data_IF_742669021369
#
_entry.id   IF_742669021369
#
_cell.length_a   1.000
_cell.length_b   1.000
_cell.length_c   1.000
_cell.angle_alpha   90.00
_cell.angle_beta   90.00
_cell.angle_gamma   90.00
#
_symmetry.space_group_name_H-M   'P 1'
#
loop_
_entity.id
_entity.type
_entity.pdbx_description
1 polymer ?
#
# COMPACT_ATOMS: atom_id res chain seq x y z
N UNK A 1 -32.56 14.04 -7.25
CA UNK A 1 -31.45 13.84 -6.34
C UNK A 1 -32.17 13.00 -5.06
N UNK A 2 -31.55 12.06 -4.74
CA UNK A 2 -32.21 11.05 -3.97
C UNK A 2 -32.01 12.20 -2.43
N UNK A 3 -33.31 11.87 -1.71
CA UNK A 3 -33.22 12.49 -0.19
C UNK A 3 -32.32 11.89 0.50
N UNK A 4 -32.14 12.66 1.91
CA UNK A 4 -31.06 12.28 2.79
C UNK A 4 -31.74 10.97 3.42
N UNK A 5 -32.72 10.75 3.39
CA UNK A 5 -33.63 9.36 4.01
C UNK A 5 -32.87 8.19 2.71
N UNK A 6 -33.31 8.57 1.47
CA UNK A 6 -33.10 7.71 0.50
C UNK A 6 -31.52 7.02 0.68
N UNK A 7 -30.79 7.83 0.61
CA UNK A 7 -29.34 8.17 0.74
C UNK A 7 -29.10 6.98 1.85
N UNK A 8 -29.74 7.52 3.13
CA UNK A 8 -29.07 6.45 4.56
C UNK A 8 -29.43 5.02 4.21
N UNK A 9 -30.77 5.14 3.64
CA UNK A 9 -31.44 3.53 3.50
C UNK A 9 -31.03 2.71 2.16
N UNK A 10 -30.64 3.14 1.37
CA UNK A 10 -29.40 2.68 0.07
C UNK A 10 -27.67 2.20 0.91
N UNK A 11 -27.62 3.16 1.54
CA UNK A 11 -25.98 2.75 2.19
C UNK A 11 -26.21 1.52 3.35
N UNK A 12 -27.15 1.67 4.11
CA UNK A 12 -27.68 0.72 5.03
C UNK A 12 -27.75 -0.67 4.37
N UNK A 13 -28.71 -0.76 3.25
CA UNK A 13 -29.02 -1.82 2.52
C UNK A 13 -27.74 -2.31 1.29
N UNK A 14 -27.11 -1.88 1.13
CA UNK A 14 -25.59 -2.07 0.87
C UNK A 14 -24.68 -2.56 2.34
N UNK A 15 -24.93 -2.05 3.37
CA UNK A 15 -24.10 -2.60 4.23
C UNK A 15 -24.51 -3.92 4.98
N UNK A 16 -25.49 -4.51 4.68
CA UNK A 16 -26.65 -5.42 5.22
C UNK A 16 -26.40 -6.69 4.19
N UNK A 17 -26.45 -6.31 3.23
CA UNK A 17 -26.71 -6.78 2.03
C UNK A 17 -24.94 -7.56 1.26
N UNK A 18 -23.93 -6.71 1.41
CA UNK A 18 -23.27 -6.95 0.36
C UNK A 18 -21.97 -7.41 1.04
N UNK A 19 -21.47 -8.95 0.76
CA UNK A 19 -20.32 -9.46 0.93
C UNK A 19 -19.25 -9.04 1.23
N UNK A 20 -19.14 -7.65 0.94
CA UNK A 20 -17.72 -6.57 0.59
C UNK A 20 -17.64 -6.45 2.12
N UNK A 21 -18.94 -6.33 3.03
CA UNK A 21 -19.26 -5.57 4.45
C UNK A 21 -19.21 -6.98 5.47
N UNK A 22 -18.83 -7.95 5.35
CA UNK A 22 -18.78 -9.11 5.82
C UNK A 22 -18.10 -9.18 7.28
N UNK A 23 -18.67 -8.95 8.33
CA UNK A 23 -17.55 -8.86 9.65
C UNK A 23 -16.89 -7.88 9.72
N UNK A 24 -17.60 -6.55 8.81
CA UNK A 24 -16.50 -5.08 9.54
C UNK A 24 -17.40 -4.60 10.16
N UNK A 25 -16.91 -3.87 11.21
CA UNK A 25 -17.73 -3.27 12.41
C UNK A 25 -17.77 -1.56 12.04
N UNK A 26 -18.44 -1.12 12.32
CA UNK A 26 -19.00 0.47 12.33
C UNK A 26 -19.35 0.93 13.31
N UNK A 27 -18.79 1.18 14.49
CA UNK A 27 -19.11 2.24 15.87
C UNK A 27 -19.60 3.60 15.33
N UNK A 28 -20.28 3.61 14.24
CA UNK A 28 -21.10 4.95 13.56
C UNK A 28 -22.40 4.37 12.53
N UNK A 29 -23.38 5.20 12.25
CA UNK A 29 -24.73 4.92 12.10
C UNK A 29 -24.24 5.53 10.04
N UNK A 30 -25.02 4.62 9.68
CA UNK A 30 -25.09 5.64 8.22
C UNK A 30 -26.02 6.81 8.06
N UNK A 31 -26.52 6.88 9.00
CA UNK A 31 -26.96 9.13 9.01
C UNK A 31 -26.08 9.72 8.87
N UNK A 32 -24.82 8.80 10.19
CA UNK A 32 -23.32 9.84 9.93
C UNK A 32 -22.56 10.34 8.89
N UNK A 33 -22.74 9.19 8.17
CA UNK A 33 -21.82 9.22 6.86
C UNK A 33 -22.48 10.16 5.47
N UNK A 34 -23.75 9.57 5.68
CA UNK A 34 -25.05 10.72 5.05
C UNK A 34 -24.41 12.52 5.19
N UNK A 35 -24.81 12.61 6.52
CA UNK A 35 -24.64 13.71 7.48
C UNK A 35 -23.29 14.50 7.16
N UNK A 36 -22.40 13.74 7.24
CA UNK A 36 -20.90 14.29 6.62
C UNK A 36 -20.35 14.20 4.89
N UNK A 37 -20.98 13.55 4.69
CA UNK A 37 -20.95 13.31 3.24
C UNK A 37 -21.05 14.89 2.16
N UNK A 38 -22.08 15.99 2.62
CA UNK A 38 -22.18 17.05 2.07
C UNK A 38 -23.47 16.66 0.77
N UNK A 39 -23.63 17.90 0.06
CA UNK A 39 -24.76 17.78 -0.80
C UNK A 39 -24.63 17.03 -1.92
N UNK A 40 -23.41 17.11 -2.62
CA UNK A 40 -22.79 16.24 -3.68
C UNK A 40 -21.96 15.47 -3.38
N UNK A 41 -21.42 13.88 -3.97
CA UNK A 41 -21.05 12.93 -3.88
C UNK A 41 -19.84 13.08 -5.23
N UNK A 42 -18.58 13.39 -4.95
CA UNK A 42 -17.75 13.46 -6.12
C UNK A 42 -17.55 11.92 -6.24
N UNK A 43 -17.12 11.30 -7.58
CA UNK A 43 -17.30 10.60 -8.04
C UNK A 43 -15.64 10.18 -7.79
N UNK A 44 -14.95 9.12 -7.26
CA UNK A 44 -13.53 8.71 -7.31
C UNK A 44 -13.19 7.29 -8.34
N UNK A 45 -13.56 7.32 -9.34
CA UNK A 45 -13.56 6.15 -10.20
C UNK A 45 -12.61 5.10 -10.03
N UNK A 46 -11.21 5.87 -10.37
CA UNK A 46 -9.54 5.01 -10.05
C UNK A 46 -9.75 4.36 -8.71
N UNK A 47 -10.33 5.03 -6.99
CA UNK A 47 -9.97 4.57 -6.03
C UNK A 47 -10.98 3.15 -6.06
N UNK A 48 -12.23 3.59 -6.69
CA UNK A 48 -13.78 2.63 -6.51
C UNK A 48 -12.96 1.37 -7.07
N UNK A 49 -12.52 1.70 -8.56
CA UNK A 49 -12.14 0.04 -9.51
C UNK A 49 -11.19 -0.81 -8.99
N UNK A 50 -10.13 -0.01 -8.28
CA UNK A 50 -9.26 -0.56 -7.59
C UNK A 50 -9.15 -0.93 -6.40
N UNK A 51 -10.23 -0.42 -5.48
CA UNK A 51 -10.72 -1.02 -4.37
C UNK A 51 -11.29 -2.55 -4.50
N UNK A 52 -12.26 -2.41 -5.60
CA UNK A 52 -12.95 -3.84 -5.46
C UNK A 52 -12.18 -4.62 -6.46
N UNK A 53 -11.37 -4.20 -7.55
CA UNK A 53 -9.98 -5.09 -7.91
C UNK A 53 -8.68 -5.94 -7.03
N UNK A 54 -8.40 -4.76 -5.90
CA UNK A 54 -7.88 -5.36 -5.07
C UNK A 54 -8.13 -6.30 -4.29
N UNK A 55 -9.94 -6.41 -3.93
CA UNK A 55 -11.02 -7.24 -2.86
C UNK A 55 -10.87 -8.58 -3.73
N UNK A 56 -11.30 -8.61 -5.38
CA UNK A 56 -10.98 -9.43 -5.97
C UNK A 56 -10.10 -10.43 -6.17
N UNK A 57 -8.53 -9.64 -6.42
CA UNK A 57 -7.33 -10.09 -6.53
C UNK A 57 -7.12 -10.56 -5.00
N UNK A 58 -7.29 -10.35 -3.87
CA UNK A 58 -6.77 -10.99 -2.23
C UNK A 58 -7.97 -12.15 -2.28
N UNK A 59 -8.95 -11.95 -2.70
CA UNK A 59 -10.20 -13.58 -2.62
C UNK A 59 -9.36 -15.14 -3.64
N UNK A 60 -8.96 -14.42 -4.75
CA UNK A 60 -9.74 -15.34 -6.01
C UNK A 60 -8.06 -15.57 -6.11
N UNK A 61 -7.06 -15.30 -5.49
CA UNK A 61 -4.93 -15.40 -6.07
C UNK A 61 -4.84 -16.23 -4.60
N UNK A 62 -4.24 -17.29 -4.57
CA UNK A 62 -2.99 -17.82 -3.48
C UNK A 62 -2.84 -16.77 -3.10
N UNK A 63 -1.72 -15.76 -3.54
CA UNK A 63 -1.58 -14.56 -2.79
C UNK A 63 -1.49 -13.28 -3.83
N UNK A 64 -0.98 -12.06 -3.52
CA UNK A 64 -0.85 -10.90 -4.25
C UNK A 64 0.80 -10.14 -3.88
N UNK A 65 1.52 -10.48 -4.62
CA UNK A 65 2.50 -9.90 -4.51
C UNK A 65 2.67 -8.50 -4.66
N UNK A 66 3.61 -7.44 -4.16
CA UNK A 66 3.64 -6.13 -4.49
C UNK A 66 5.03 -5.54 -4.27
N UNK A 67 5.42 -5.13 -4.68
CA UNK A 67 7.09 -3.96 -4.76
C UNK A 67 6.48 -2.74 -4.31
N UNK A 68 7.72 -2.17 -3.36
CA UNK A 68 7.60 -0.36 -3.16
C UNK A 68 8.03 0.06 -3.88
N UNK A 69 7.36 0.82 -4.73
CA UNK A 69 7.54 1.77 -5.63
C UNK A 69 7.85 3.30 -5.36
N UNK A 70 9.56 3.65 -5.52
CA UNK A 70 9.61 4.85 -5.13
C UNK A 70 9.54 6.00 -6.45
N UNK A 71 8.77 5.58 -7.69
CA UNK A 71 8.59 6.52 -8.97
C UNK A 71 7.45 6.36 -9.80
N UNK A 72 7.24 6.88 -10.01
CA UNK A 72 5.66 6.16 -11.35
C UNK A 72 6.11 5.34 -12.37
N UNK A 73 7.49 5.68 -13.03
CA UNK A 73 7.73 4.66 -13.77
C UNK A 73 8.23 3.42 -13.24
N UNK A 74 8.61 3.36 -12.04
CA UNK A 74 9.04 1.80 -11.62
C UNK A 74 7.81 0.89 -11.70
N UNK A 75 6.65 2.24 -10.94
CA UNK A 75 5.23 1.49 -10.55
C UNK A 75 4.81 1.08 -12.21
N UNK A 76 5.16 1.86 -13.20
CA UNK A 76 4.61 1.08 -14.38
C UNK A 76 5.32 -0.07 -15.29
N UNK A 77 6.89 -0.16 -14.92
CA UNK A 77 7.82 -1.63 -15.20
C UNK A 77 7.51 -2.35 -14.24
N UNK A 78 6.97 -2.63 -13.40
CA UNK A 78 6.06 -3.34 -12.13
C UNK A 78 5.21 -4.22 -12.53
N UNK A 79 3.73 -3.27 -13.04
CA UNK A 79 2.92 -3.51 -13.91
C UNK A 79 3.40 -4.37 -15.22
N UNK A 80 3.93 -3.79 -15.94
CA UNK A 80 4.57 -4.39 -17.47
C UNK A 80 5.41 -5.89 -17.15
N UNK A 81 6.16 -6.25 -16.25
CA UNK A 81 6.59 -7.04 -15.48
C UNK A 81 5.63 -8.62 -14.94
N UNK A 82 4.61 -7.73 -14.42
CA UNK A 82 3.63 -8.82 -14.27
C UNK A 82 2.59 -8.63 -13.06
N UNK A 83 3.67 -7.80 -12.18
CA UNK A 83 2.79 -7.72 -11.16
C UNK A 83 1.35 -6.97 -11.35
N UNK A 84 0.76 -7.59 -10.24
CA UNK A 84 -0.83 -6.85 -10.49
C UNK A 84 -1.03 -6.10 -9.36
N UNK A 85 -0.69 -5.54 -8.32
CA UNK A 85 -1.05 -4.78 -7.54
C UNK A 85 0.38 -3.97 -7.41
N UNK A 86 0.47 -2.71 -6.47
CA UNK A 86 1.45 -1.66 -6.22
C UNK A 86 1.76 -1.45 -4.50
N UNK A 87 2.55 -1.17 -3.97
CA UNK A 87 2.78 -0.86 -2.99
C UNK A 87 3.52 0.95 -2.67
N UNK A 88 3.24 1.83 -2.27
CA UNK A 88 3.78 3.09 -2.07
C UNK A 88 3.91 2.91 -0.09
N UNK A 89 5.54 3.32 -0.03
CA UNK A 89 5.62 3.09 1.47
C UNK A 89 5.38 4.63 1.78
N UNK A 90 5.57 5.08 3.10
CA UNK A 90 5.55 5.99 3.62
C UNK A 90 7.06 5.76 3.98
N UNK A 91 8.07 7.11 3.95
CA UNK A 91 9.45 7.60 4.47
C UNK A 91 10.26 6.24 3.80
N UNK A 92 11.68 7.01 3.23
CA UNK A 92 12.62 5.72 2.98
C UNK A 92 13.50 5.72 4.79
N UNK A 93 12.69 6.81 5.23
CA UNK A 93 13.72 6.57 6.73
C UNK A 93 12.53 5.60 7.69
N UNK A 94 12.84 4.37 7.91
CA UNK A 94 11.69 3.90 9.00
C UNK A 94 11.93 5.06 10.05
N UNK A 95 10.86 4.79 11.09
CA UNK A 95 10.26 5.67 11.92
C UNK A 95 10.35 7.04 12.14
N UNK A 96 10.60 7.72 11.40
CA UNK A 96 9.99 9.46 11.48
C UNK A 96 9.09 9.75 10.97
N UNK A 97 8.16 10.59 11.21
CA UNK A 97 6.86 11.22 10.28
C UNK A 97 7.48 12.77 9.91
N UNK A 98 8.52 12.99 9.40
CA UNK A 98 8.80 14.55 9.20
C UNK A 98 8.52 14.62 7.69
N UNK A 99 8.64 14.45 6.97
CA UNK A 99 7.44 14.25 5.46
C UNK A 99 6.20 14.87 5.90
N UNK A 100 5.59 15.58 4.71
CA UNK A 100 4.38 16.38 4.56
C UNK A 100 3.76 14.88 4.48
N UNK A 101 2.59 14.73 5.04
CA UNK A 101 1.32 13.98 4.90
C UNK A 101 0.95 13.94 3.71
N UNK A 102 1.01 14.83 2.78
CA UNK A 102 0.35 15.31 1.76
C UNK A 102 1.49 13.91 0.65
N UNK A 103 2.76 13.57 0.75
CA UNK A 103 3.65 13.47 0.18
C UNK A 103 3.12 11.70 -0.23
N UNK A 104 2.52 10.89 0.16
CA UNK A 104 2.19 9.25 -0.15
C UNK A 104 1.57 9.95 -0.90
N UNK A 105 0.01 10.80 -0.79
CA UNK A 105 -0.71 11.40 -1.37
C UNK A 105 -0.58 11.19 -3.25
N UNK A 106 0.95 12.17 -3.07
CA UNK A 106 1.20 12.81 -4.44
C UNK A 106 1.89 11.74 -5.08
N UNK A 107 2.79 10.77 -4.22
CA UNK A 107 3.15 9.73 -5.39
C UNK A 107 1.87 8.59 -5.35
N UNK A 108 1.02 8.59 -5.21
CA UNK A 108 -0.24 7.47 -5.51
C UNK A 108 -0.80 7.97 -6.47
N UNK A 109 -0.88 9.56 -6.65
CA UNK A 109 -1.85 10.49 -7.48
C UNK A 109 -0.77 10.48 -8.92
N UNK A 110 0.67 10.62 -9.09
CA UNK A 110 1.61 10.34 -9.87
C UNK A 110 1.90 8.99 -10.53
N UNK A 111 1.55 8.17 -9.58
CA UNK A 111 1.90 6.51 -10.16
C UNK A 111 0.36 6.35 -11.23
N UNK A 112 -0.74 6.15 -10.47
CA UNK A 112 -2.09 6.70 -11.33
C UNK A 112 -2.01 7.45 -12.55
N UNK A 113 -1.54 8.15 -12.29
CA UNK A 113 -1.18 10.19 -13.71
C UNK A 113 -0.65 9.02 -14.40
N UNK A 114 0.52 7.86 -14.59
CA UNK A 114 1.71 7.41 -15.60
C UNK A 114 0.69 6.09 -15.96
N UNK A 115 -0.25 5.37 -14.81
CA UNK A 115 -0.31 4.38 -15.69
C UNK A 115 -1.56 4.36 -16.88
N UNK A 116 -2.19 5.59 -16.12
CA UNK A 116 -3.74 6.08 -17.17
C UNK A 116 -2.72 6.53 -18.64
N UNK A 117 -1.68 6.91 -18.53
CA UNK A 117 -0.81 7.13 -19.86
C UNK A 117 -0.12 6.13 -20.40
N UNK A 118 0.43 5.40 -19.64
CA UNK A 118 0.53 3.85 -20.60
C UNK A 118 -0.79 3.27 -20.94
N UNK A 119 -1.91 3.39 -20.43
CA UNK A 119 -3.18 2.56 -20.41
C UNK A 119 -3.63 3.61 -21.90
N UNK A 120 -3.85 4.91 -22.10
CA UNK A 120 -3.81 5.61 -22.90
C UNK A 120 -2.74 5.06 -24.34
N UNK A 121 -1.89 4.95 -24.12
CA UNK A 121 -0.86 5.15 -25.20
C UNK A 121 -1.27 3.58 -26.17
N UNK A 122 -1.69 2.18 -25.02
CA UNK A 122 -2.04 1.08 -25.15
C UNK A 122 -3.21 1.04 -26.03
N UNK A 123 -4.12 1.76 -25.94
CA UNK A 123 -5.75 1.69 -26.37
C UNK A 123 -5.39 2.28 -27.78
N UNK A 124 -4.56 3.96 -27.62
CA UNK A 124 -4.13 4.46 -29.01
C UNK A 124 -3.70 3.43 -29.95
N UNK A 125 -2.93 2.77 -29.79
CA UNK A 125 -1.93 1.76 -30.77
C UNK A 125 -3.19 0.22 -31.06
N UNK A 126 -4.27 0.27 -30.36
CA UNK A 126 -5.08 -0.98 -30.73
C UNK A 126 -5.11 -2.23 -30.24
N UNK A 127 -4.15 -1.58 -28.96
CA UNK A 127 -4.01 -3.10 -28.27
C UNK A 127 -4.41 -2.65 -26.61
N UNK A 128 -4.79 -4.09 -25.71
CA UNK A 128 -5.51 -3.88 -24.61
C UNK A 128 -5.02 -5.45 -23.43
N UNK A 129 -3.78 -5.45 -24.28
CA UNK A 129 -2.83 -6.73 -23.77
C UNK A 129 -2.39 -6.75 -22.44
N UNK A 130 -2.07 -5.08 -21.60
CA UNK A 130 -2.12 -5.00 -19.86
C UNK A 130 -3.11 -4.19 -19.53
N UNK A 131 -3.27 -4.81 -18.29
CA UNK A 131 -4.46 -3.55 -17.34
C UNK A 131 -3.50 -3.32 -16.40
N UNK A 132 -3.36 -1.54 -17.21
CA UNK A 132 -1.91 -0.85 -16.19
C UNK A 132 -2.79 -0.42 -15.34
N UNK A 133 -3.53 -0.19 -14.78
CA UNK A 133 -4.58 0.42 -13.76
C UNK A 133 -4.65 -0.65 -12.30
N UNK A 134 -3.47 -1.08 -11.78
CA UNK A 134 -3.15 -1.99 -10.65
C UNK A 134 -3.80 -1.35 -9.22
N UNK A 135 -4.11 -2.00 -9.01
CA UNK A 135 -4.67 -1.49 -7.47
C UNK A 135 -3.43 -0.77 -6.68
N UNK A 136 -3.39 0.09 -6.11
CA UNK A 136 -2.25 0.56 -5.46
C UNK A 136 -2.84 0.72 -3.81
N UNK A 137 -1.45 0.13 -2.63
CA UNK A 137 -2.04 0.23 -1.46
C UNK A 137 -0.76 1.05 -0.75
N UNK A 138 -1.13 2.17 0.05
CA UNK A 138 -0.12 2.87 0.25
C UNK A 138 -0.29 2.98 1.96
N UNK A 139 0.76 3.81 2.41
CA UNK A 139 0.95 3.65 3.93
C UNK A 139 0.45 5.29 4.05
N UNK A 140 -0.36 5.13 5.41
CA UNK A 140 -1.04 6.10 6.09
C UNK A 140 0.09 6.47 7.42
N UNK A 141 0.85 5.29 7.68
CA UNK A 141 1.13 5.70 9.05
C UNK A 141 2.33 7.42 8.78
N UNK A 142 2.68 8.02 8.08
CA UNK A 142 3.26 9.25 7.63
C UNK A 142 2.73 10.52 8.14
N UNK A 143 1.50 10.11 7.96
CA UNK A 143 0.33 11.45 8.51
C UNK A 143 -0.68 11.51 9.84
N UNK A 144 -0.89 10.22 10.13
CA UNK A 144 -1.57 9.85 10.95
C UNK A 144 -1.54 10.33 12.67
N UNK A 145 -1.51 11.22 13.32
CA UNK A 145 -1.00 11.24 14.44
C UNK A 145 -2.30 10.72 15.24
N UNK A 146 -3.38 11.29 15.00
CA UNK A 146 -4.67 11.24 15.20
C UNK A 146 -6.05 10.30 14.88
N UNK A 147 -6.98 10.10 15.22
CA UNK A 147 -8.07 10.04 14.27
C UNK A 147 -8.77 10.86 13.08
N UNK A 148 -8.67 11.99 13.64
CA UNK A 148 -8.76 13.10 12.53
C UNK A 148 -7.93 13.26 11.47
N UNK A 149 -6.65 13.36 11.58
CA UNK A 149 -5.60 13.16 10.75
C UNK A 149 -5.86 11.70 9.89
N UNK A 150 -6.12 10.94 10.49
CA UNK A 150 -6.26 9.79 9.82
C UNK A 150 -7.64 9.65 9.13
N UNK A 151 -8.64 10.42 9.17
CA UNK A 151 -10.06 10.96 8.13
C UNK A 151 -9.52 11.34 7.00
N UNK A 152 -8.67 12.59 7.19
CA UNK A 152 -8.18 13.48 6.33
C UNK A 152 -7.40 12.94 5.51
N UNK A 153 -6.07 12.42 5.67
CA UNK A 153 -5.00 11.16 5.13
C UNK A 153 -5.62 10.31 4.29
N UNK A 154 -7.00 9.11 4.47
CA UNK A 154 -7.19 8.34 4.03
C UNK A 154 -8.26 9.28 2.92
N UNK A 155 -8.89 10.51 3.50
CA UNK A 155 -9.61 10.99 2.24
C UNK A 155 -8.55 11.40 0.85
N UNK A 156 -7.38 11.72 1.35
CA UNK A 156 -6.43 12.79 -0.03
C UNK A 156 -5.89 11.37 -0.53
N UNK A 157 -5.86 10.32 0.01
CA UNK A 157 -5.31 8.96 -0.92
C UNK A 157 -6.65 8.29 -1.50
N UNK A 158 -7.62 8.25 -1.53
CA UNK A 158 -8.64 7.98 -1.88
C UNK A 158 -8.74 8.82 -3.29
N UNK A 159 -8.76 10.58 -3.08
CA UNK A 159 -8.83 11.67 -3.85
C UNK A 159 -7.28 11.24 -5.06
N UNK A 160 -6.39 10.37 -4.54
CA UNK A 160 -5.36 10.21 -5.70
C UNK A 160 -5.56 8.90 -6.13
N UNK A 161 -6.77 8.16 -5.64
CA UNK A 161 -7.23 6.97 -6.23
C UNK A 161 -6.50 5.68 -5.88
N UNK A 162 -6.03 5.60 -4.39
CA UNK A 162 -5.50 4.27 -3.68
C UNK A 162 -6.74 3.57 -3.47
N UNK A 163 -6.19 2.10 -3.59
CA UNK A 163 -6.89 1.20 -3.54
C UNK A 163 -7.53 0.68 -2.07
N UNK A 164 -6.39 1.01 -1.56
CA UNK A 164 -6.39 0.69 0.09
C UNK A 164 -4.62 1.08 0.80
N UNK A 165 -5.60 1.30 2.06
CA UNK A 165 -4.46 2.05 3.28
C UNK A 165 -4.03 1.30 4.28
N UNK A 166 -3.01 1.18 4.54
CA UNK A 166 -2.82 0.73 6.02
C UNK A 166 -2.30 1.91 7.19
N UNK A 167 -3.13 1.90 8.65
CA UNK A 167 -2.68 2.22 9.46
C UNK A 167 -2.03 1.03 10.60
N UNK A 168 -1.47 2.09 11.44
CA UNK A 168 -0.53 1.01 12.65
C UNK A 168 -1.06 1.93 14.06
N UNK A 169 -0.49 1.28 15.01
CA UNK A 169 -0.84 1.44 15.90
C UNK A 169 0.83 1.98 16.80
N UNK A 170 1.49 2.62 16.09
CA UNK A 170 3.07 3.26 16.11
C UNK A 170 2.34 4.73 16.45
N UNK A 171 2.94 5.13 17.45
CA UNK A 171 3.41 6.24 17.98
C UNK A 171 4.18 7.17 16.75
N UNK A 172 3.81 8.62 16.13
CA UNK A 172 4.26 9.20 15.23
C UNK A 172 5.43 10.21 16.48
N UNK A 173 6.95 9.76 16.08
CA UNK A 173 7.94 10.66 16.74
C UNK A 173 8.88 10.86 16.04
N UNK A 174 9.63 12.35 16.27
CA UNK A 174 10.93 12.86 15.68
C UNK A 174 12.67 11.70 16.23
N UNK A 175 11.88 10.99 16.75
CA UNK A 175 13.66 10.14 17.01
C UNK A 175 13.81 9.08 16.52
N UNK A 176 14.66 8.61 16.35
CA UNK A 176 14.69 7.23 15.84
C UNK A 176 14.66 5.94 16.72
N UNK A 177 14.22 6.08 17.82
CA UNK A 177 14.36 5.39 19.10
C UNK A 177 13.33 4.43 18.93
N UNK A 178 13.32 3.45 19.81
CA UNK A 178 12.33 2.01 19.90
C UNK A 178 10.84 2.16 19.39
N UNK A 179 10.41 1.60 18.77
CA UNK A 179 8.94 1.44 18.34
C UNK A 179 8.59 1.71 19.73
N UNK A 180 7.09 2.92 19.39
CA UNK A 180 6.42 3.20 20.84
C UNK A 180 5.01 2.93 20.40
N UNK A 181 4.33 1.94 21.33
CA UNK A 181 2.85 1.70 21.05
C UNK A 181 1.95 2.90 21.47
N UNK A 182 0.91 3.28 20.63
CA UNK A 182 -0.41 3.90 20.78
C UNK A 182 -1.49 3.13 21.57
N UNK A 183 -2.27 3.08 23.09
CA UNK A 183 -3.06 2.33 23.42
C UNK A 183 -3.83 1.47 21.72
N UNK A 184 -4.25 0.56 22.27
CA UNK A 184 -5.43 -0.14 21.34
C UNK A 184 -6.31 0.27 20.76
N UNK A 185 -7.11 1.48 21.76
CA UNK A 185 -8.06 2.14 21.43
C UNK A 185 -7.88 2.82 20.43
N UNK A 186 -7.09 4.24 20.71
CA UNK A 186 -6.39 4.75 19.39
C UNK A 186 -6.08 4.31 18.26
N UNK A 187 -5.69 3.07 18.10
CA UNK A 187 -5.18 2.30 17.14
C UNK A 187 -6.77 2.21 16.14
N UNK A 188 -7.55 1.62 16.66
CA UNK A 188 -8.85 1.20 16.67
C UNK A 188 -9.88 2.41 16.03
N UNK A 189 -9.91 3.91 16.74
CA UNK A 189 -10.22 5.03 16.75
C UNK A 189 -9.36 5.48 15.12
N UNK A 190 -8.16 5.49 15.08
CA UNK A 190 -7.57 5.73 13.89
C UNK A 190 -8.47 4.65 12.48
N UNK A 191 -8.78 3.55 12.81
CA UNK A 191 -9.37 2.63 11.79
C UNK A 191 -10.73 2.99 11.78
N UNK A 192 -11.76 3.17 12.73
CA UNK A 192 -12.40 3.81 12.24
C UNK A 192 -13.05 4.87 11.41
N UNK A 193 -11.95 6.21 11.99
CA UNK A 193 -11.66 7.41 10.87
C UNK A 193 -11.84 7.11 9.89
N UNK A 194 -10.58 6.46 9.72
CA UNK A 194 -10.53 5.91 7.97
C UNK A 194 -11.47 5.09 7.40
N UNK A 195 -12.00 4.29 7.93
CA UNK A 195 -13.35 3.23 7.43
C UNK A 195 -14.56 4.85 7.33
N UNK A 196 -14.47 5.35 8.13
CA UNK A 196 -15.64 6.47 8.01
C UNK A 196 -15.39 7.60 6.87
N UNK A 197 -13.74 8.14 6.51
CA UNK A 197 -13.55 8.65 5.60
C UNK A 197 -14.18 7.85 4.15
N UNK A 198 -13.66 6.74 4.23
CA UNK A 198 -14.29 5.74 2.82
C UNK A 198 -15.35 5.80 2.42
N UNK A 199 -16.38 5.82 3.41
CA UNK A 199 -17.75 5.37 3.39
C UNK A 199 -18.61 6.80 2.99
N UNK A 200 -17.82 8.39 3.67
CA UNK A 200 -18.56 9.85 3.21
C UNK A 200 -17.83 9.49 1.95
N UNK A 201 -16.77 9.40 1.39
CA UNK A 201 -16.32 9.35 0.01
C UNK A 201 -17.19 8.09 -1.17
N UNK A 202 -17.86 7.22 -0.81
CA UNK A 202 -18.27 6.35 -0.93
C UNK A 202 -17.79 5.29 -2.22
N UNK A 203 -16.34 4.95 -1.43
CA UNK A 203 -15.62 3.85 -1.83
C UNK A 203 -15.12 2.78 -1.20
N UNK A 204 -15.34 1.60 -1.36
CA UNK A 204 -14.99 0.38 -0.77
C UNK A 204 -13.52 0.04 -0.30
N UNK A 205 -12.41 0.93 -0.12
CA UNK A 205 -11.34 1.46 -0.18
C UNK A 205 -11.23 0.21 1.08
N UNK A 206 -9.81 -0.83 0.86
CA UNK A 206 -9.12 -1.50 1.49
C UNK A 206 -8.40 -0.93 2.97
N UNK A 207 -9.15 -1.12 3.99
CA UNK A 207 -8.18 -1.32 5.29
C UNK A 207 -7.01 -2.20 5.68
N UNK A 208 -6.46 -1.47 6.00
CA UNK A 208 -5.35 -2.31 6.62
C UNK A 208 -4.69 -2.38 8.08
N UNK A 209 -4.94 -2.81 9.07
CA UNK A 209 -4.30 -2.72 10.18
C UNK A 209 -3.18 -3.36 10.37
N UNK A 210 -2.26 -2.22 10.71
CA UNK A 210 -0.83 -2.60 10.87
C UNK A 210 -0.55 -2.70 12.70
N UNK A 211 0.08 -3.67 13.31
CA UNK A 211 0.60 -4.08 14.73
C UNK A 211 2.18 -4.07 14.81
N UNK A 212 2.85 -3.12 15.13
CA UNK A 212 4.83 -3.60 16.21
C UNK A 212 4.57 -3.88 17.31
N UNK A 213 3.64 -4.76 17.44
CA UNK A 213 3.76 -5.14 18.99
C UNK A 213 4.79 -6.09 19.22
N UNK A 214 5.16 -6.78 18.15
CA UNK A 214 6.40 -8.08 18.53
C UNK A 214 7.59 -7.44 18.72
N UNK A 215 8.15 -5.98 18.24
CA UNK A 215 9.53 -5.40 17.95
C UNK A 215 9.31 -4.51 19.34
N UNK A 216 8.07 -3.90 19.50
CA UNK A 216 7.54 -2.23 20.37
C UNK A 216 7.75 -2.75 21.48
N UNK A 217 8.54 -2.46 22.54
CA UNK A 217 9.09 -2.27 24.16
C UNK A 217 8.10 -1.32 24.85
N UNK A 218 7.76 0.04 24.22
CA UNK A 218 7.20 0.66 25.25
C UNK A 218 5.87 1.26 24.61
N UNK A 219 5.00 1.68 25.57
CA UNK A 219 3.51 2.25 25.17
C UNK A 219 3.36 3.84 25.63
N UNK A 220 2.52 4.62 24.92
CA UNK A 220 2.39 5.96 25.63
C UNK A 220 0.99 5.61 26.88
N UNK A 221 0.73 4.71 27.24
CA UNK A 221 -0.04 4.88 27.92
C UNK A 221 -1.02 4.00 28.38
N UNK A 222 -1.37 3.06 29.88
CA UNK A 222 -1.48 1.79 29.90
C UNK A 222 -3.06 1.65 30.28
N UNK A 223 -3.71 3.17 29.57
CA UNK A 223 -5.20 3.04 30.35
C UNK A 223 -6.66 1.70 29.82
N UNK A 224 -6.16 1.51 28.48
CA UNK A 224 -6.61 0.20 27.88
C UNK A 224 -6.70 -1.27 28.67
N UNK A 225 -7.40 -1.92 28.78
CA UNK A 225 -7.27 -3.05 28.91
C UNK A 225 -7.25 -4.47 28.41
N UNK A 226 -6.83 -3.76 26.89
CA UNK A 226 -5.97 -5.13 26.24
C UNK A 226 -4.35 -4.51 25.91
N UNK A 227 -3.94 -3.44 26.53
CA UNK A 227 -2.41 -3.08 26.84
C UNK A 227 -2.14 -3.28 28.05
N UNK A 228 -2.95 -3.56 29.36
CA UNK A 228 -2.17 -3.64 30.65
C UNK A 228 -1.60 -5.38 31.31
N UNK A 229 -2.07 -5.92 31.06
CA UNK A 229 -1.49 -7.67 30.44
C UNK A 229 -0.24 -7.57 30.00
N UNK A 230 0.38 -7.25 29.18
CA UNK A 230 1.80 -6.45 28.74
C UNK A 230 2.87 -5.33 29.56
N UNK A 231 2.03 -4.24 30.53
CA UNK A 231 2.88 -3.21 31.36
C UNK A 231 3.84 -3.84 32.01
N UNK A 232 4.63 -3.63 31.92
CA UNK A 232 5.99 -4.30 33.22
C UNK A 232 5.78 -3.34 34.43
N UNK A 233 5.09 -2.30 34.51
CA UNK A 233 4.91 -1.36 35.71
C UNK A 233 6.51 -0.06 35.77
N UNK A 234 7.15 -0.45 34.93
CA UNK A 234 8.04 0.34 34.93
C UNK A 234 7.75 1.59 33.76
N UNK A 235 8.45 2.82 34.10
CA UNK A 235 8.36 3.93 33.00
C UNK A 235 9.70 4.71 32.62
N UNK A 236 10.02 4.94 31.66
CA UNK A 236 10.92 6.03 30.84
C UNK A 236 10.82 7.48 31.42
N UNK A 237 11.49 8.04 31.53
CA UNK A 237 11.84 9.32 31.49
C UNK A 237 10.91 10.58 30.81
N UNK A 238 10.74 10.16 29.74
CA UNK A 238 9.47 10.51 28.84
C UNK A 238 8.17 10.47 29.34
N UNK A 239 8.10 9.38 30.06
CA UNK A 239 6.65 8.58 30.70
C UNK A 239 6.40 7.57 30.11
N UNK A 240 7.11 7.26 29.29
CA UNK A 240 6.52 5.96 28.16
C UNK A 240 6.05 4.79 29.51
N UNK A 241 5.54 3.78 29.10
CA UNK A 241 5.06 2.58 29.82
C UNK A 241 6.08 1.34 28.75
N UNK A 242 7.38 0.64 29.70
CA UNK A 242 7.78 0.03 29.39
C UNK A 242 6.53 -1.51 29.48
N UNK A 243 6.82 -2.01 28.66
CA UNK A 243 5.68 -3.29 27.77
C UNK A 243 6.68 -4.57 27.32
N UNK A 244 6.10 -5.76 27.29
CA UNK A 244 6.82 -6.95 27.22
C UNK A 244 6.23 -7.18 25.52
N UNK A 245 7.01 -7.28 24.95
CA UNK A 245 6.71 -7.23 23.39
C UNK A 245 6.78 -8.43 22.67
N UNK A 246 6.27 -9.06 21.61
CA UNK A 246 6.45 -10.52 21.27
C UNK A 246 5.39 -10.76 20.92
N UNK A 247 5.38 -12.18 20.28
CA UNK A 247 3.98 -12.77 19.55
C UNK A 247 2.12 -12.15 20.61
N UNK A 248 2.40 -12.65 21.87
CA UNK A 248 0.87 -12.48 22.45
C UNK A 248 0.57 -11.30 22.61
N UNK A 249 1.42 -10.35 22.43
CA UNK A 249 0.51 -8.66 22.16
C UNK A 249 0.49 -8.39 21.11
N UNK A 250 0.98 -9.12 19.96
CA UNK A 250 1.01 -9.04 18.51
C UNK A 250 -0.66 -9.58 18.15
N UNK A 251 -0.89 -11.13 18.60
CA UNK A 251 -1.96 -11.42 18.43
C UNK A 251 -3.16 -10.26 19.30
N UNK A 252 -3.10 -10.01 20.55
CA UNK A 252 -4.31 -9.51 21.05
C UNK A 252 -4.38 -8.22 20.23
N UNK A 253 -3.94 -7.75 19.84
CA UNK A 253 -3.94 -6.46 19.19
C UNK A 253 -4.48 -6.76 17.65
N UNK A 254 -4.31 -7.44 17.04
CA UNK A 254 -5.00 -8.04 15.97
C UNK A 254 -6.00 -8.10 15.72
N UNK A 255 -6.60 -8.96 16.99
CA UNK A 255 -7.94 -9.20 17.44
C UNK A 255 -8.76 -8.60 17.34
N UNK A 256 -8.07 -7.54 18.00
CA UNK A 256 -8.70 -5.84 18.65
C UNK A 256 -8.97 -5.06 17.29
N UNK A 257 -8.57 -5.36 16.25
CA UNK A 257 -8.33 -4.91 15.11
C UNK A 257 -9.32 -5.57 14.47
N UNK A 258 -9.17 -7.00 14.06
CA UNK A 258 -10.18 -7.20 12.91
C UNK A 258 -11.21 -6.91 12.91
N UNK A 259 -12.32 -6.65 13.50
CA UNK A 259 -13.48 -6.39 13.45
C UNK A 259 -13.53 -4.92 11.96
N UNK A 260 -12.45 -4.10 12.43
CA UNK A 260 -12.27 -2.67 11.85
C UNK A 260 -11.50 -2.55 10.52
N UNK A 261 -10.63 -3.69 9.91
CA UNK A 261 -9.88 -3.82 9.24
C UNK A 261 -10.00 -4.79 8.36
N UNK A 262 -10.31 -4.48 7.07
CA UNK A 262 -10.37 -5.90 6.14
C UNK A 262 -8.88 -7.15 5.96
N UNK A 263 -7.50 -6.24 6.30
CA UNK A 263 -6.30 -7.12 6.47
C UNK A 263 -5.83 -6.66 7.40
N UNK A 264 -4.63 -7.45 8.13
CA UNK A 264 -4.25 -7.81 9.49
C UNK A 264 -2.90 -8.16 9.08
N UNK A 265 -2.42 -7.15 9.80
CA UNK A 265 -1.07 -7.07 9.48
C UNK A 265 -0.21 -6.84 10.49
N UNK A 266 1.23 -7.90 10.92
CA UNK A 266 1.95 -7.86 12.38
C UNK A 266 3.50 -7.36 11.77
N UNK A 267 3.92 -6.54 11.82
CA UNK A 267 5.41 -6.38 11.17
C UNK A 267 6.20 -7.02 12.80
N UNK A 268 7.41 -7.85 12.02
CA UNK A 268 8.08 -8.68 12.15
C UNK A 268 10.12 -8.28 11.99
N UNK A 269 11.01 -8.18 13.59
CA UNK A 269 12.15 -7.99 13.23
C UNK A 269 12.76 -9.33 12.35
N UNK A 270 12.09 -10.14 11.73
CA UNK A 270 12.71 -11.42 11.22
C UNK A 270 11.80 -12.45 10.36
N UNK A 271 12.45 -12.82 9.20
CA UNK A 271 11.58 -13.95 8.42
C UNK A 271 11.30 -15.30 9.19
N UNK A 272 10.35 -15.37 9.82
CA UNK A 272 10.00 -16.34 10.62
C UNK A 272 8.75 -17.64 10.23
N UNK A 273 8.47 -18.40 9.56
CA UNK A 273 7.67 -19.06 9.46
C UNK A 273 7.02 -19.91 10.51
N UNK A 274 7.42 -20.12 11.30
CA UNK A 274 6.98 -19.90 13.04
C UNK A 274 5.96 -19.11 13.25
N UNK A 275 6.80 -18.27 13.09
CA UNK A 275 6.14 -17.12 14.12
C UNK A 275 4.73 -16.61 12.88
N UNK A 276 4.83 -16.60 11.54
CA UNK A 276 4.08 -16.48 10.70
C UNK A 276 2.79 -17.53 10.85
N UNK A 277 2.94 -18.37 11.45
CA UNK A 277 1.99 -19.58 11.47
C UNK A 277 1.17 -18.94 12.91
N UNK A 278 1.96 -19.17 13.79
CA UNK A 278 2.03 -19.21 15.38
C UNK A 278 0.63 -18.00 14.95
N UNK A 279 1.10 -16.89 14.54
CA UNK A 279 0.05 -15.50 14.57
C UNK A 279 -1.02 -15.69 13.84
N UNK A 280 -1.12 -16.46 12.43
CA UNK A 280 -2.22 -17.09 11.73
C UNK A 280 -3.26 -17.25 12.07
N UNK A 281 -2.73 -18.84 13.12
CA UNK A 281 -3.24 -19.47 13.41
C UNK A 281 -4.37 -18.66 14.71
N UNK A 282 -3.61 -18.56 15.78
CA UNK A 282 -4.45 -17.77 16.73
C UNK A 282 -5.10 -16.65 16.01
N UNK A 283 -5.01 -15.89 15.23
CA UNK A 283 -5.54 -14.73 14.24
C UNK A 283 -6.84 -15.51 13.97
N UNK A 284 -6.94 -16.91 13.25
CA UNK A 284 -7.64 -17.66 12.15
C UNK A 284 -8.25 -18.58 13.45
N UNK A 285 -8.28 -18.81 14.33
CA UNK A 285 -9.16 -18.97 15.74
C UNK A 285 -10.57 -18.83 15.96
N UNK A 286 -10.34 -17.28 15.85
CA UNK A 286 -11.42 -16.31 16.46
C UNK A 286 -12.08 -15.77 14.94
N UNK A 287 -11.18 -15.37 13.93
CA UNK A 287 -11.41 -14.64 12.57
C UNK A 287 -11.51 -15.72 11.39
N UNK A 288 -12.21 -16.74 11.35
CA UNK A 288 -11.35 -17.79 10.24
C UNK A 288 -11.41 -16.89 9.05
N UNK A 289 -10.57 -17.61 8.68
CA UNK A 289 -10.29 -17.10 7.13
C UNK A 289 -10.37 -15.23 6.76
N UNK A 290 -10.02 -14.37 8.04
CA UNK A 290 -9.24 -13.17 8.21
C UNK A 290 -7.66 -13.23 7.24
N UNK A 291 -8.04 -12.49 6.19
CA UNK A 291 -6.76 -11.72 5.38
C UNK A 291 -6.21 -10.92 6.41
N UNK A 292 -4.77 -11.65 5.46
CA UNK A 292 -3.35 -11.48 6.36
C UNK A 292 -2.61 -10.12 5.36
N UNK A 293 -1.66 -10.04 5.48
CA UNK A 293 -0.57 -9.20 4.97
C UNK A 293 0.87 -9.88 5.85
N UNK A 294 2.17 -9.51 4.87
CA UNK A 294 3.18 -9.73 5.24
C UNK A 294 4.25 -9.05 4.14
N UNK A 295 4.64 -8.39 5.09
CA UNK A 295 6.55 -7.43 4.45
C UNK A 295 7.48 -8.38 4.89
N UNK A 296 7.80 -8.93 3.61
CA UNK A 296 9.52 -9.40 3.18
C UNK A 296 10.28 -8.41 3.31
N UNK A 297 10.14 -7.92 4.13
CA UNK A 297 11.33 -6.83 4.79
C UNK A 297 12.63 -6.70 4.15
N UNK A 298 12.90 -5.31 3.22
CA UNK A 298 14.52 -6.05 2.80
C UNK A 298 15.75 -5.06 4.29
N UNK A 299 15.13 -4.95 5.45
CA UNK A 299 15.85 -4.60 6.29
C UNK A 299 16.26 -6.32 7.17
N UNK A 300 15.63 -7.81 6.33
CA UNK A 300 16.67 -8.78 6.62
C UNK A 300 17.62 -8.94 6.21
N UNK A 301 18.53 -9.82 6.63
CA UNK A 301 19.67 -9.81 6.49
C UNK A 301 19.50 -11.76 5.59
N UNK A 302 17.95 -12.01 4.92
CA UNK A 302 18.25 -13.18 4.08
C UNK A 302 18.88 -14.16 4.33
N UNK A 303 19.76 -14.11 3.79
CA UNK A 303 20.99 -15.43 3.75
C UNK A 303 21.32 -15.70 5.30
N UNK A 304 21.59 -14.69 5.72
CA UNK A 304 21.64 -15.05 7.23
C UNK A 304 20.79 -15.88 7.90
N UNK A 305 19.86 -15.88 7.49
CA UNK A 305 18.49 -16.66 8.60
C UNK A 305 18.51 -17.68 7.41
N UNK A 306 18.04 -17.61 6.01
CA UNK A 306 17.81 -19.12 5.69
C UNK A 306 18.12 -19.37 4.30
N UNK A 307 18.36 -20.38 4.36
CA UNK A 307 18.91 -21.15 3.15
C UNK A 307 18.14 -20.81 1.45
N UNK A 308 18.94 -21.19 0.64
CA UNK A 308 17.80 -20.75 -1.11
C UNK A 308 16.68 -21.51 -1.39
N UNK A 309 17.04 -22.56 -0.49
CA UNK A 309 15.06 -23.12 -0.99
C UNK A 309 14.06 -22.71 -0.34
N UNK A 310 14.58 -21.99 0.84
CA UNK A 310 13.43 -21.91 1.61
C UNK A 310 13.03 -20.76 1.84
N UNK A 311 14.24 -19.54 0.99
CA UNK A 311 13.76 -18.25 0.49
C UNK A 311 12.62 -18.51 -0.53
N UNK A 312 13.28 -19.52 -1.27
CA UNK A 312 12.10 -20.32 -2.98
C UNK A 312 10.99 -19.97 -2.74
N UNK A 313 10.23 -20.72 -1.71
CA UNK A 313 9.05 -21.42 -1.00
C UNK A 313 8.26 -20.11 -0.09
N UNK A 314 9.36 -19.00 0.69
CA UNK A 314 9.19 -18.48 1.61
C UNK A 314 7.26 -17.33 1.19
N UNK A 315 7.20 -17.15 0.35
CA UNK A 315 6.15 -16.48 -0.11
C UNK A 315 4.87 -17.37 -0.38
N UNK A 316 4.92 -18.84 -0.95
CA UNK A 316 4.01 -19.87 -0.93
C UNK A 316 3.80 -20.19 0.14
N UNK A 317 4.67 -20.39 1.23
CA UNK A 317 4.54 -21.13 2.72
C UNK A 317 3.39 -20.21 3.41
N UNK A 318 3.67 -19.07 3.36
CA UNK A 318 2.38 -17.58 3.81
C UNK A 318 1.55 -17.59 3.43
N UNK A 319 1.44 -17.99 1.84
CA UNK A 319 -0.05 -18.07 1.24
C UNK A 319 -1.14 -18.74 1.54
N UNK A 320 -0.35 -20.42 2.25
CA UNK A 320 -0.95 -21.33 2.48
C UNK A 320 -1.47 -21.26 3.92
N UNK A 321 -0.97 -20.19 4.64
CA UNK A 321 -1.38 -19.71 6.40
C UNK A 321 -2.23 -18.48 5.93
N UNK A 322 -2.83 -17.81 4.87
CA UNK A 322 -3.69 -16.90 4.92
C UNK A 322 -2.87 -15.27 4.72
N UNK A 323 -1.54 -15.31 4.58
CA UNK A 323 -1.07 -14.06 3.91
C UNK A 323 -1.20 -14.21 2.72
N UNK A 324 -2.44 -12.97 2.40
CA UNK A 324 -3.04 -12.70 1.03
C UNK A 324 -2.42 -11.28 0.13
N UNK A 325 -1.77 -10.65 0.83
CA UNK A 325 -1.18 -9.63 0.24
C UNK A 325 0.26 -9.62 0.77
N UNK A 326 1.14 -9.57 -0.02
CA UNK A 326 2.90 -10.21 0.54
C UNK A 326 3.60 -8.94 -0.03
N UNK A 327 3.96 -8.23 0.93
CA UNK A 327 5.23 -6.76 -0.13
C UNK A 327 6.77 -6.90 0.23
N UNK A 328 7.30 -6.52 -0.68
CA UNK A 328 9.23 -6.14 -0.20
C UNK A 328 8.58 -4.35 -0.50
N UNK A 329 8.77 -4.02 1.06
CA UNK A 329 8.19 -2.55 1.07
C UNK A 329 9.40 -1.62 0.86
N UNK A 330 10.63 -1.24 0.84
CA UNK A 330 11.88 -0.69 0.17
C UNK A 330 12.68 -1.08 -1.17
N UNK A 331 11.95 -2.75 -1.86
CA UNK A 331 12.28 -2.98 -2.96
C UNK A 331 12.58 -1.78 -4.24
N UNK A 332 11.74 -0.70 -4.50
CA UNK A 332 12.03 0.18 -5.09
C UNK A 332 13.41 1.09 -4.81
N UNK A 333 13.24 1.75 -3.28
CA UNK A 333 15.11 2.55 -3.24
C UNK A 333 15.93 1.23 -3.24
N UNK A 334 15.96 0.21 -2.73
CA UNK A 334 16.96 -0.46 -3.03
C UNK A 334 17.23 -0.79 -4.14
N UNK A 335 16.34 -0.98 -5.32
CA UNK A 335 17.15 -1.11 -6.95
C UNK A 335 17.59 0.16 -7.35
N UNK A 336 16.69 1.34 -7.35
CA UNK A 336 16.72 2.65 -7.60
C UNK A 336 18.74 3.33 -7.42
N UNK A 337 18.96 2.82 -6.27
CA UNK A 337 19.73 3.55 -5.19
C UNK A 337 21.14 2.27 -6.00
N UNK A 338 20.99 1.08 -5.74
CA UNK A 338 21.96 -0.02 -6.25
C UNK A 338 22.52 0.17 -7.66
N UNK A 339 21.20 0.18 -8.31
CA UNK A 339 21.39 0.43 -9.96
C UNK A 339 22.13 1.59 -10.81
N UNK A 340 21.12 2.69 -9.96
CA UNK A 340 22.38 4.06 -10.47
C UNK A 340 23.80 4.26 -10.11
N UNK A 341 24.14 3.62 -8.46
CA UNK A 341 25.38 3.42 -7.94
C UNK A 341 25.89 2.63 -9.15
N UNK A 342 26.20 1.64 -9.19
CA UNK A 342 26.33 0.68 -10.09
C UNK A 342 26.67 1.09 -11.37
N UNK A 343 25.84 1.58 -11.98
CA UNK A 343 25.85 2.68 -13.07
C UNK A 343 26.70 3.57 -12.90
N UNK A 344 26.81 4.91 -12.01
CA UNK A 344 28.05 5.96 -11.76
C UNK A 344 28.93 5.01 -11.55
N UNK A 345 29.38 4.50 -10.49
CA UNK A 345 30.97 3.75 -10.12
C UNK A 345 31.80 3.07 -11.60
N UNK A 346 30.69 2.25 -12.61
CA UNK A 346 31.57 1.99 -14.02
C UNK A 346 31.71 3.05 -14.38
N UNK A 347 30.79 4.25 -14.52
CA UNK A 347 30.93 5.22 -15.78
C UNK A 347 32.10 6.54 -15.12
N UNK A 348 32.34 6.12 -14.37
CA UNK A 348 33.37 7.11 -13.47
C UNK A 348 34.64 6.49 -14.12
N UNK A 349 34.91 5.46 -13.99
CA UNK A 349 35.97 4.10 -14.45
C UNK A 349 36.08 4.30 -15.93
N UNK A 350 34.83 3.94 -16.76
CA UNK A 350 35.07 2.87 -17.96
C UNK A 350 34.11 3.95 -19.07
N UNK A 351 33.30 4.70 -18.39
CA UNK A 351 32.75 5.51 -19.16
C UNK A 351 32.04 4.87 -20.08
N UNK A 352 31.57 5.12 -21.18
CA UNK A 352 30.69 4.50 -22.60
C UNK A 352 30.33 3.34 -22.28
N UNK A 353 31.26 2.33 -21.56
CA UNK A 353 31.35 1.25 -21.69
C UNK A 353 30.51 0.38 -20.84
N UNK A 354 30.02 1.46 -19.52
CA UNK A 354 29.84 1.19 -18.15
C UNK A 354 27.94 1.83 -18.89
N UNK A 355 27.86 2.56 -19.76
CA UNK A 355 26.43 2.70 -20.25
C UNK A 355 26.14 1.87 -20.93
N UNK A 356 27.02 1.59 -22.43
CA UNK A 356 26.78 -0.10 -23.04
C UNK A 356 26.48 -1.04 -22.63
N UNK A 357 26.84 -1.74 -21.24
CA UNK A 357 26.38 -2.79 -20.36
C UNK A 357 25.17 -2.61 -20.27
N UNK A 358 24.93 -1.55 -19.38
CA UNK A 358 23.45 -1.13 -19.01
C UNK A 358 22.80 -1.30 -20.54
N UNK A 359 22.54 -0.66 -21.67
CA UNK A 359 22.11 -0.66 -22.79
C UNK A 359 21.62 -1.92 -23.03
N UNK A 360 23.10 -3.14 -23.57
CA UNK A 360 22.94 -4.66 -24.08
C UNK A 360 21.82 -5.19 -23.17
N UNK A 361 22.13 -4.78 -21.37
CA UNK A 361 20.73 -5.68 -20.86
C UNK A 361 19.44 -5.29 -20.79
N UNK A 362 18.95 -3.89 -21.13
CA UNK A 362 18.27 -3.32 -21.39
C UNK A 362 17.76 -4.31 -22.84
N UNK A 363 18.72 -4.04 -24.25
CA UNK A 363 18.20 -5.14 -25.23
C UNK A 363 17.34 -6.67 -24.55
N UNK A 364 18.77 -7.49 -24.18
CA UNK A 364 18.25 -8.45 -24.08
C UNK A 364 16.91 -8.92 -22.63
N UNK A 365 16.19 -7.72 -21.93
CA UNK A 365 15.29 -7.75 -20.87
C UNK A 365 13.78 -7.56 -22.12
N UNK A 366 14.27 -7.11 -23.70
CA UNK A 366 12.93 -7.10 -24.71
C UNK A 366 11.91 -8.24 -24.53
N UNK A 367 13.24 -9.55 -24.88
CA UNK A 367 12.67 -11.11 -24.94
C UNK A 367 11.81 -11.03 -23.50
N UNK A 368 11.83 -10.85 -22.52
CA UNK A 368 11.14 -10.74 -21.73
C UNK A 368 9.42 -9.73 -21.30
N UNK A 369 9.49 -8.26 -22.32
CA UNK A 369 8.71 -7.91 -22.27
C UNK A 369 8.93 -6.51 -21.77
N UNK A 370 10.70 -6.33 -21.52
CA UNK A 370 10.75 -4.82 -21.55
C UNK A 370 10.54 -3.90 -22.85
N UNK A 371 9.86 -3.17 -22.99
CA UNK A 371 9.20 -2.19 -23.79
C UNK A 371 10.50 -0.81 -23.82
N UNK A 372 10.93 -0.39 -22.83
CA UNK A 372 11.62 0.95 -21.99
C UNK A 372 13.08 0.82 -23.26
N UNK A 373 13.38 -0.18 -23.69
CA UNK A 373 14.69 0.29 -25.28
C UNK A 373 13.99 1.31 -25.62
N UNK A 374 12.77 1.49 -26.15
CA UNK A 374 12.40 2.55 -26.97
C UNK A 374 11.45 3.64 -26.26
N UNK A 375 12.60 4.45 -25.54
CA UNK A 375 12.28 5.50 -24.46
C UNK A 375 11.19 6.60 -25.23
N UNK A 376 11.49 6.96 -25.99
CA UNK A 376 10.34 7.99 -26.53
C UNK A 376 8.59 7.27 -26.49
N UNK A 377 8.67 6.11 -26.96
CA UNK A 377 7.47 5.31 -27.11
C UNK A 377 6.84 5.01 -25.36
N UNK A 378 7.64 4.95 -24.82
CA UNK A 378 7.66 5.20 -23.45
C UNK A 378 7.27 6.19 -22.78
N UNK A 379 7.44 7.21 -23.25
CA UNK A 379 7.44 8.71 -22.80
C UNK A 379 6.19 9.26 -23.29
N UNK A 380 5.47 8.77 -24.07
CA UNK A 380 4.13 8.84 -25.07
C UNK A 380 4.52 9.76 -25.88
N UNK A 381 5.41 9.58 -26.46
CA UNK A 381 5.27 10.73 -27.72
C UNK A 381 4.62 10.13 -29.02
N UNK A 382 4.36 9.14 -29.62
CA UNK A 382 3.44 8.47 -30.20
C UNK A 382 2.16 8.64 -29.80
N UNK A 383 1.60 9.07 -28.55
CA UNK A 383 -0.05 9.48 -28.35
C UNK A 383 -0.08 10.99 -28.39
N UNK A 384 0.62 12.12 -28.18
CA UNK A 384 1.24 13.50 -28.31
C UNK A 384 0.89 13.15 -29.85
N UNK A 385 1.41 13.50 -30.83
CA UNK A 385 1.35 12.90 -32.39
C UNK A 385 -0.22 12.90 -32.32
N UNK A 386 -0.71 11.80 -32.13
CA UNK A 386 -2.31 11.23 -32.64
C UNK A 386 -3.40 12.41 -31.53
N UNK A 387 -2.87 12.91 -30.70
CA UNK A 387 -3.63 13.86 -30.75
C UNK A 387 -3.64 15.85 -31.23
N UNK A 388 -2.27 15.25 -31.73
CA UNK A 388 -2.27 17.04 -32.43
C UNK A 388 -2.91 16.17 -33.81
N UNK A 389 -2.86 15.59 -33.95
CA UNK A 389 -3.64 14.75 -35.36
C UNK A 389 -5.07 15.42 -35.11
N UNK A 390 -5.31 14.68 -34.30
CA UNK A 390 -6.67 14.92 -33.91
C UNK A 390 -7.44 16.28 -33.81
N UNK A 391 -6.70 16.95 -33.14
CA UNK A 391 -6.94 19.02 -33.11
C UNK A 391 -6.72 19.30 -34.72
N UNK A 392 -5.83 18.79 -35.53
CA UNK A 392 -5.38 19.20 -36.86
C UNK A 392 -6.19 18.86 -37.66
N UNK A 393 -7.26 18.27 -36.98
CA UNK A 393 -8.27 17.33 -38.48
C UNK A 393 -7.55 16.33 -39.23
N UNK A 394 -6.63 15.96 -39.07
CA UNK A 394 -5.50 14.75 -39.96
C UNK A 394 -4.49 15.82 -40.79
N UNK A 395 -4.74 16.62 -40.40
CA UNK A 395 -3.31 17.45 -40.93
C UNK A 395 -1.89 17.61 -39.83
N UNK A 396 -0.88 17.36 -40.56
CA UNK A 396 0.09 16.53 -39.82
C UNK A 396 0.78 17.81 -38.88
N UNK A 397 0.83 17.27 -37.70
CA UNK A 397 1.35 17.86 -36.22
C UNK A 397 3.21 18.90 -37.35
N UNK A 398 3.14 20.29 -37.02
CA UNK A 398 4.31 20.65 -37.07
C UNK A 398 5.43 19.94 -36.37
N UNK A 399 5.99 19.42 -37.25
CA UNK A 399 7.24 18.41 -37.04
C UNK A 399 8.18 18.74 -35.40
N UNK A 400 7.10 17.81 -34.29
CA UNK A 400 8.04 18.02 -33.35
C UNK A 400 9.62 16.83 -33.66
N UNK A 401 10.90 17.44 -33.23
CA UNK A 401 12.25 16.79 -33.88
C UNK A 401 12.10 15.06 -33.77
N UNK A 402 11.39 14.15 -34.50
CA UNK A 402 12.27 13.30 -34.88
C UNK A 402 13.56 13.33 -34.88
N UNK A 403 13.79 13.08 -33.46
CA UNK A 403 15.82 12.89 -33.57
C UNK A 403 16.18 11.26 -33.29
N UNK A 404 17.10 10.79 -34.19
CA UNK A 404 17.12 9.13 -34.82
C UNK A 404 17.22 8.41 -34.01
#
# INVERSE_FOLDING_TARGET
MASRAEQVAALQFDWDGNPRWQGVARPYSAEDVVRLRGSFLVEHSIARRGAERLWALLRDQPFLAALGAVGAHQAMQQVMAGLRALYVAGEVLPGQSLYAASQVATAVRSINDTLLRADQVQWAEGRDDCDFLAPVVADGEAGAACAGAAFELTRALIEAGAAGVHFGDQMASPDRGAARLVPTREAIAKLTAARLAADVMGTPTLLIARTVAEGASLLASDIDGNDKPFCTGERTVEGFYKVRNGLEPAVVRALAYAPFADVLWCETSRPDLAFAKAFAEAVHEKFPGKLLAYDCSPSFNWKKHLDDASIARFQKELAAMGYKFQVISLAGAHALNYGMFNLAHGYARRQMAAFVELQEAEFAAAEKGFAAVKLQRELADGYADAVARAIGQGQPAPMALRVA
#
